data_IF_934941565862
#
_entry.id   IF_934941565862
#
_cell.length_a   1.000
_cell.length_b   1.000
_cell.length_c   1.000
_cell.angle_alpha   90.00
_cell.angle_beta   90.00
_cell.angle_gamma   90.00
#
_symmetry.space_group_name_H-M   'P 1'
#
loop_
_entity.id
_entity.type
_entity.pdbx_description
1 polymer ?
#
# COMPACT_ATOMS: atom_id res chain seq x y z
N UNK A 1 -37.43 -6.94 -18.96
CA UNK A 1 -38.50 -7.91 -18.63
C UNK A 1 -36.94 -9.15 -18.43
N UNK A 2 -36.39 -9.04 -16.94
CA UNK A 2 -35.23 -9.65 -16.59
C UNK A 2 -35.66 -11.18 -16.51
N UNK A 3 -35.15 -11.89 -17.18
CA UNK A 3 -35.28 -13.56 -16.53
C UNK A 3 -35.06 -14.18 -15.56
N UNK A 4 -35.74 -14.09 -14.35
CA UNK A 4 -35.22 -14.64 -12.85
C UNK A 4 -34.69 -15.89 -13.34
N UNK A 5 -33.63 -15.69 -13.12
CA UNK A 5 -32.94 -17.14 -12.66
C UNK A 5 -33.12 -17.52 -11.49
N UNK A 6 -33.53 -18.83 -11.71
CA UNK A 6 -33.45 -19.15 -10.19
C UNK A 6 -32.70 -20.44 -9.44
N UNK A 7 -31.45 -20.34 -8.86
CA UNK A 7 -30.35 -20.83 -8.44
C UNK A 7 -31.42 -22.52 -7.58
N UNK A 8 -31.70 -23.66 -8.19
CA UNK A 8 -31.67 -24.79 -7.25
C UNK A 8 -30.86 -25.39 -6.65
N UNK A 9 -31.12 -26.37 -5.38
CA UNK A 9 -30.25 -27.20 -5.26
C UNK A 9 -30.76 -27.96 -4.59
N UNK A 10 -30.59 -29.50 -4.34
CA UNK A 10 -30.57 -30.34 -4.57
C UNK A 10 -29.93 -30.87 -2.94
N UNK A 11 -30.75 -30.97 -1.70
CA UNK A 11 -30.56 -31.59 -0.41
C UNK A 11 -31.70 -32.92 -0.16
N UNK A 12 -30.82 -33.94 -0.26
CA UNK A 12 -31.45 -35.63 0.16
C UNK A 12 -32.95 -35.25 -0.60
N UNK A 13 -32.94 -34.62 -2.05
CA UNK A 13 -34.24 -35.27 -2.64
C UNK A 13 -35.54 -33.67 -2.46
N UNK A 14 -34.72 -32.82 -1.90
CA UNK A 14 -35.45 -32.12 -2.08
C UNK A 14 -34.82 -30.87 -2.61
N UNK A 15 -35.74 -29.91 -3.41
CA UNK A 15 -35.32 -29.04 -4.24
C UNK A 15 -35.29 -27.69 -3.37
N UNK A 16 -34.31 -26.75 -3.24
CA UNK A 16 -34.13 -25.73 -2.15
C UNK A 16 -33.83 -24.38 -3.27
N UNK A 17 -34.41 -23.07 -3.42
CA UNK A 17 -34.49 -22.69 -4.28
C UNK A 17 -33.42 -21.34 -3.57
N UNK A 18 -32.04 -21.14 -3.68
CA UNK A 18 -31.55 -20.10 -3.17
C UNK A 18 -31.66 -18.84 -3.52
N UNK A 19 -31.25 -18.02 -2.85
CA UNK A 19 -31.67 -16.39 -2.66
C UNK A 19 -29.96 -15.52 -3.69
N UNK A 20 -29.38 -16.15 -3.52
CA UNK A 20 -28.13 -15.84 -4.51
C UNK A 20 -27.46 -16.83 -5.43
N UNK A 21 -26.47 -16.17 -6.97
CA UNK A 21 -25.83 -17.24 -7.42
C UNK A 21 -24.97 -17.33 -6.68
N UNK A 22 -24.83 -18.99 -6.33
CA UNK A 22 -23.32 -19.79 -5.63
C UNK A 22 -22.17 -19.55 -6.60
N UNK A 23 -20.85 -19.58 -6.37
CA UNK A 23 -20.08 -19.50 -7.34
C UNK A 23 -19.85 -20.74 -7.39
N UNK A 24 -19.59 -21.47 -8.44
CA UNK A 24 -19.28 -22.68 -8.98
C UNK A 24 -18.49 -23.58 -9.16
N UNK A 25 -16.93 -22.82 -8.41
CA UNK A 25 -15.41 -23.33 -7.81
C UNK A 25 -15.30 -23.45 -6.40
N UNK A 26 -16.61 -23.18 -5.63
CA UNK A 26 -15.48 -23.26 -4.14
C UNK A 26 -17.52 -24.00 -3.70
N UNK A 27 -16.91 -25.23 -2.54
CA UNK A 27 -17.43 -25.40 -2.16
C UNK A 27 -18.81 -25.79 -1.58
N UNK A 28 -19.94 -25.92 -1.49
CA UNK A 28 -21.48 -25.65 -1.20
C UNK A 28 -20.81 -26.79 0.38
N UNK A 29 -21.82 -26.55 1.18
CA UNK A 29 -22.40 -27.18 2.27
C UNK A 29 -23.62 -27.17 2.56
N UNK A 30 -24.03 -28.58 3.11
CA UNK A 30 -25.32 -28.82 3.07
C UNK A 30 -25.38 -30.23 4.30
N UNK A 31 -27.00 -29.98 4.99
CA UNK A 31 -26.67 -30.78 5.84
C UNK A 31 -28.86 -30.43 6.06
N UNK A 32 -28.99 -32.22 6.45
CA UNK A 32 -30.27 -32.25 7.48
C UNK A 32 -30.24 -31.73 8.99
N UNK A 33 -31.03 -31.13 9.23
CA UNK A 33 -30.82 -30.62 10.75
C UNK A 33 -32.80 -31.09 11.16
N UNK A 34 -32.89 -32.48 11.88
CA UNK A 34 -34.07 -32.55 12.18
C UNK A 34 -35.08 -32.64 10.44
N UNK A 35 -35.97 -31.72 10.70
CA UNK A 35 -37.20 -31.33 9.76
C UNK A 35 -36.52 -30.23 9.09
N UNK A 36 -35.22 -29.63 8.94
CA UNK A 36 -34.95 -28.16 8.31
C UNK A 36 -33.86 -28.89 7.34
N UNK A 37 -33.37 -28.27 6.06
CA UNK A 37 -32.61 -28.35 5.18
C UNK A 37 -31.40 -26.59 5.51
N UNK A 38 -30.50 -27.17 5.55
CA UNK A 38 -29.37 -26.08 5.43
C UNK A 38 -28.16 -25.71 4.00
N UNK A 39 -28.32 -25.06 3.64
CA UNK A 39 -27.36 -24.73 2.45
C UNK A 39 -26.57 -23.31 3.06
N UNK A 40 -25.16 -24.09 2.81
CA UNK A 40 -24.19 -22.34 3.00
C UNK A 40 -23.21 -22.79 1.74
N UNK A 41 -23.26 -21.32 0.85
CA UNK A 41 -22.20 -21.30 -0.02
C UNK A 41 -21.68 -20.08 -0.27
N UNK A 42 -20.68 -19.43 -0.86
CA UNK A 42 -20.48 -18.73 -1.43
C UNK A 42 -20.94 -17.59 -2.74
N UNK A 43 -20.81 -16.34 -2.52
CA UNK A 43 -21.57 -15.35 -3.70
C UNK A 43 -20.18 -14.75 -4.29
N UNK A 44 -20.18 -14.58 -5.56
CA UNK A 44 -19.21 -13.84 -6.19
C UNK A 44 -19.67 -12.46 -5.98
N UNK A 45 -18.84 -11.50 -5.11
CA UNK A 45 -19.50 -10.11 -4.96
C UNK A 45 -18.50 -9.43 -5.66
N UNK A 46 -19.49 -9.16 -6.92
CA UNK A 46 -18.96 -7.99 -8.25
C UNK A 46 -19.10 -6.42 -7.90
N UNK A 47 -19.67 -5.86 -7.02
CA UNK A 47 -20.27 -4.96 -6.34
C UNK A 47 -19.73 -4.41 -5.21
N UNK A 48 -18.18 -5.17 -4.94
CA UNK A 48 -17.67 -4.92 -3.53
C UNK A 48 -17.08 -3.07 -3.72
N UNK A 49 -17.50 -2.75 -2.59
CA UNK A 49 -16.94 -1.09 -1.75
C UNK A 49 -15.80 -0.69 -2.65
N UNK A 50 -15.85 0.52 -2.30
CA UNK A 50 -14.39 1.01 -2.15
C UNK A 50 -12.95 0.24 -1.66
N UNK A 51 -12.04 -0.05 -2.42
CA UNK A 51 -10.72 -1.37 -2.22
C UNK A 51 -10.32 -0.38 -1.07
N UNK A 52 -10.08 0.86 -0.74
CA UNK A 52 -9.09 1.21 0.53
C UNK A 52 -10.07 0.73 1.72
N UNK A 53 -12.26 0.39 1.45
CA UNK A 53 -12.36 0.01 2.94
C UNK A 53 -11.93 -1.74 2.99
N UNK A 54 -12.01 -2.20 2.35
CA UNK A 54 -11.54 -3.47 2.10
C UNK A 54 -10.73 -4.05 2.39
N UNK A 55 -9.72 -3.18 1.98
CA UNK A 55 -7.99 -3.41 2.54
C UNK A 55 -8.18 -2.74 4.46
N UNK A 56 -9.09 -2.27 4.48
CA UNK A 56 -8.79 -1.92 5.86
C UNK A 56 -7.96 -1.14 6.34
N UNK A 57 -7.67 -0.77 7.62
CA UNK A 57 -6.68 -0.07 8.40
C UNK A 57 -5.42 -1.06 8.62
N UNK A 58 -3.96 -0.66 8.94
CA UNK A 58 -2.74 -1.64 9.05
C UNK A 58 -2.34 -1.86 8.05
N UNK A 59 -2.71 -1.74 6.71
CA UNK A 59 -2.62 -2.44 5.35
C UNK A 59 -1.27 -1.59 4.47
N UNK A 60 -1.52 -0.29 4.85
CA UNK A 60 -0.47 0.99 4.11
C UNK A 60 -1.67 1.15 3.23
N UNK A 61 -0.70 1.97 1.88
CA UNK A 61 -1.62 2.48 0.96
C UNK A 61 -0.72 2.43 -0.49
N UNK A 62 -1.18 1.86 -2.01
CA UNK A 62 -0.61 2.09 -3.33
C UNK A 62 -0.81 3.32 -3.56
N UNK A 63 0.13 3.72 -4.39
CA UNK A 63 0.01 5.20 -5.10
C UNK A 63 0.38 4.96 -6.47
N UNK A 64 -0.36 4.64 -7.67
CA UNK A 64 -0.06 4.33 -8.90
C UNK A 64 0.63 5.51 -9.73
N UNK A 65 1.35 5.09 -10.14
CA UNK A 65 1.53 5.92 -11.55
C UNK A 65 1.31 5.80 -12.92
N UNK A 66 0.45 4.21 -12.85
CA UNK A 66 -0.20 3.42 -14.32
C UNK A 66 -1.28 4.99 -14.66
N UNK A 67 -1.61 4.04 -16.35
CA UNK A 67 -1.82 5.18 -17.23
C UNK A 67 -3.52 5.78 -16.87
N UNK A 68 -4.02 4.94 -15.71
CA UNK A 68 -5.70 5.51 -14.88
C UNK A 68 -5.35 5.93 -13.87
N UNK A 69 -4.20 6.33 -13.32
CA UNK A 69 -3.68 6.74 -11.53
C UNK A 69 -4.43 8.62 -11.76
N UNK A 70 -4.96 8.47 -10.99
CA UNK A 70 -5.39 9.88 -10.53
C UNK A 70 -3.82 11.08 -10.36
N UNK A 71 -3.97 12.41 -10.93
CA UNK A 71 -3.15 13.25 -10.39
C UNK A 71 -2.68 13.08 -8.59
N UNK A 72 -3.40 13.29 -7.92
CA UNK A 72 -2.83 13.17 -6.73
C UNK A 72 -2.40 12.05 -6.22
N UNK A 73 -2.80 10.62 -7.01
CA UNK A 73 -1.92 9.69 -6.75
C UNK A 73 -0.24 9.41 -7.00
N UNK A 74 -0.32 9.91 -8.40
CA UNK A 74 0.92 10.84 -9.06
C UNK A 74 1.86 11.65 -8.55
N UNK A 75 1.10 12.81 -7.93
CA UNK A 75 2.02 13.67 -6.57
C UNK A 75 1.75 12.77 -5.57
N UNK A 76 1.50 12.46 -4.87
CA UNK A 76 1.58 11.61 -3.35
C UNK A 76 2.14 10.69 -3.35
N UNK A 77 2.54 9.73 -4.60
CA UNK A 77 3.49 8.45 -4.75
C UNK A 77 4.53 9.01 -4.91
N UNK A 78 5.36 10.08 -6.07
CA UNK A 78 6.29 11.09 -6.42
C UNK A 78 6.85 11.46 -4.83
N UNK A 79 5.98 12.27 -4.37
CA UNK A 79 6.41 12.86 -2.63
C UNK A 79 7.11 12.02 -1.74
N UNK A 80 6.26 10.68 -1.47
CA UNK A 80 6.74 9.56 -0.80
C UNK A 80 8.11 8.87 -1.54
N UNK A 81 8.32 9.45 -3.10
CA UNK A 81 9.52 8.35 -3.20
C UNK A 81 10.68 9.54 -2.81
N UNK A 82 10.30 10.66 -2.50
CA UNK A 82 11.18 11.78 -2.20
C UNK A 82 11.55 13.24 -2.84
N UNK A 83 10.68 12.64 -4.21
CA UNK A 83 10.40 13.35 -5.50
C UNK A 83 9.95 14.21 -5.59
N UNK A 84 9.91 15.38 -6.29
CA UNK A 84 8.82 16.61 -7.26
C UNK A 84 7.87 15.89 -8.09
N UNK A 85 7.03 17.13 -8.24
CA UNK A 85 5.36 16.48 -9.13
C UNK A 85 6.17 16.10 -10.39
N UNK A 86 7.39 16.67 -10.61
CA UNK A 86 7.94 16.38 -11.90
C UNK A 86 8.92 15.04 -12.12
N UNK A 87 9.01 14.36 -10.85
CA UNK A 87 9.54 13.20 -11.08
C UNK A 87 11.34 13.39 -10.72
N UNK A 88 11.58 14.38 -10.63
CA UNK A 88 13.48 14.93 -9.95
C UNK A 88 13.36 14.95 -8.58
N UNK A 89 14.37 14.76 -7.94
CA UNK A 89 14.83 14.36 -7.09
C UNK A 89 14.68 15.89 -6.12
N UNK A 90 13.77 15.68 -4.72
CA UNK A 90 13.25 17.19 -4.26
C UNK A 90 14.36 17.29 -3.37
N UNK A 91 15.12 18.64 -4.34
CA UNK A 91 16.31 19.32 -3.07
C UNK A 91 16.26 20.13 -2.63
N UNK A 92 14.85 20.73 -2.72
CA UNK A 92 14.73 22.07 -1.90
C UNK A 92 14.44 20.88 -0.44
N UNK A 93 13.24 20.00 -0.19
CA UNK A 93 12.98 19.36 0.38
C UNK A 93 14.67 18.88 1.46
N UNK A 94 15.20 18.79 0.62
CA UNK A 94 16.91 18.21 1.84
C UNK A 94 17.65 19.42 2.37
N UNK A 95 17.40 20.37 1.31
CA UNK A 95 17.83 21.59 1.80
C UNK A 95 17.33 22.13 3.05
N UNK A 96 15.31 22.09 3.15
CA UNK A 96 14.81 23.00 4.03
C UNK A 96 15.37 21.93 5.74
N UNK A 97 15.52 20.92 5.36
CA UNK A 97 15.28 19.62 6.45
C UNK A 97 17.32 19.82 6.96
N UNK A 98 18.11 20.19 5.99
CA UNK A 98 19.14 19.97 6.55
C UNK A 98 20.38 20.59 5.55
N UNK A 99 19.89 22.27 5.73
CA UNK A 99 20.64 23.49 4.93
C UNK A 99 22.24 23.42 5.60
N UNK A 100 22.08 23.11 7.55
CA UNK A 100 23.48 23.31 7.65
C UNK A 100 24.32 22.55 7.40
N UNK A 101 24.05 21.02 7.53
CA UNK A 101 24.80 19.82 7.15
C UNK A 101 25.58 19.82 5.18
N UNK A 102 24.13 20.59 4.65
CA UNK A 102 24.83 20.92 3.13
C UNK A 102 25.57 21.78 3.03
N UNK A 103 25.64 23.30 3.79
CA UNK A 103 26.46 24.25 4.05
C UNK A 103 27.87 23.75 4.47
N UNK A 104 28.02 23.38 5.19
CA UNK A 104 29.49 22.53 5.70
C UNK A 104 30.31 21.54 4.77
N UNK A 105 29.26 21.08 3.93
CA UNK A 105 29.54 19.75 2.78
C UNK A 105 30.06 20.46 1.65
N UNK A 106 29.14 21.93 1.29
CA UNK A 106 29.59 23.05 0.24
C UNK A 106 30.86 23.35 0.32
N UNK A 107 31.42 23.90 1.66
CA UNK A 107 32.17 25.30 1.88
C UNK A 107 33.53 23.71 1.98
N UNK A 108 33.16 22.59 2.31
CA UNK A 108 34.86 21.75 1.96
C UNK A 108 34.90 21.32 0.77
N UNK A 109 33.18 21.10 -0.13
CA UNK A 109 33.88 20.57 -1.47
C UNK A 109 34.37 21.75 -2.25
N UNK A 110 34.07 23.10 -1.86
CA UNK A 110 34.64 24.64 -2.70
C UNK A 110 36.07 24.91 -2.33
N UNK A 111 36.28 24.91 -0.89
CA UNK A 111 37.60 24.98 -0.77
C UNK A 111 38.31 23.99 -0.85
N UNK A 112 37.74 22.57 -1.72
CA UNK A 112 39.34 21.45 -1.54
C UNK A 112 38.92 21.58 -3.38
N UNK A 113 38.13 22.12 -3.93
CA UNK A 113 38.26 22.10 -5.76
C UNK A 113 38.65 23.43 -6.18
N UNK A 114 38.55 24.45 -5.53
CA UNK A 114 38.65 25.58 -5.89
C UNK A 114 40.37 26.08 -4.99
N UNK A 115 40.76 27.22 -5.74
CA UNK A 115 41.80 28.04 -5.29
C UNK A 115 41.13 28.95 -4.21
N UNK A 116 41.71 29.35 -2.87
CA UNK A 116 41.45 30.32 -1.83
C UNK A 116 41.56 31.99 -2.68
N UNK A 117 42.40 32.18 -3.75
CA UNK A 117 42.26 33.80 -4.10
C UNK A 117 41.06 33.55 -4.91
N UNK A 118 40.81 32.25 -5.96
CA UNK A 118 39.44 32.82 -6.66
C UNK A 118 38.26 32.36 -6.51
N UNK A 119 38.32 31.85 -5.03
CA UNK A 119 37.10 32.13 -4.40
C UNK A 119 36.57 33.52 -3.66
N UNK A 120 37.85 34.10 -3.15
CA UNK A 120 37.93 35.52 -2.66
C UNK A 120 37.56 36.40 -3.62
N UNK A 121 38.23 36.59 -4.90
CA UNK A 121 37.58 36.97 -6.05
C UNK A 121 36.49 37.29 -6.49
N UNK A 122 35.46 36.07 -5.96
CA UNK A 122 33.92 35.86 -6.55
C UNK A 122 33.21 36.48 -5.35
N UNK A 123 33.86 36.58 -4.61
CA UNK A 123 32.70 37.30 -3.53
C UNK A 123 33.74 39.07 -3.23
N UNK A 124 34.54 39.53 -3.69
CA UNK A 124 35.31 40.70 -3.76
C UNK A 124 34.48 41.43 -4.39
N UNK A 125 33.67 42.43 -3.73
CA UNK A 125 32.76 43.32 -4.06
C UNK A 125 31.19 42.92 -3.22
N UNK A 126 31.01 42.39 -2.36
CA UNK A 126 30.15 42.25 -1.23
C UNK A 126 30.71 42.79 0.27
N UNK A 127 30.26 43.96 0.37
CA UNK A 127 31.18 45.19 1.21
C UNK A 127 31.15 44.48 2.25
N UNK A 128 32.81 44.61 3.08
CA UNK A 128 33.72 44.09 3.70
C UNK A 128 35.09 44.64 3.57
N UNK A 129 35.29 45.63 5.12
CA UNK A 129 36.82 46.12 5.37
C UNK A 129 37.83 45.99 5.70
N UNK A 130 37.49 44.54 6.66
CA UNK A 130 38.33 43.84 7.09
C UNK A 130 39.29 42.64 6.38
N UNK A 131 40.67 43.15 5.76
CA UNK A 131 41.83 42.35 5.74
C UNK A 131 42.19 40.95 6.96
N UNK A 132 41.12 39.99 6.77
CA UNK A 132 41.46 38.77 7.69
C UNK A 132 42.89 38.45 6.69
N UNK A 133 43.51 38.21 8.03
CA UNK A 133 45.25 37.67 7.93
C UNK A 133 44.84 36.21 7.75
N UNK A 134 43.99 35.10 7.66
CA UNK A 134 43.54 34.36 7.59
C UNK A 134 42.63 34.44 6.14
N UNK A 135 43.09 33.55 4.92
CA UNK A 135 42.23 33.77 3.64
C UNK A 135 41.13 32.62 3.69
N UNK A 136 41.84 31.51 4.62
CA UNK A 136 41.00 30.39 4.87
C UNK A 136 39.42 30.51 5.26
N UNK A 137 39.87 31.21 6.52
CA UNK A 137 38.67 31.86 7.34
C UNK A 137 37.63 32.54 6.82
N UNK A 138 38.21 33.59 5.44
CA UNK A 138 37.85 34.61 4.79
C UNK A 138 36.76 33.93 3.72
N UNK A 139 37.42 32.96 3.18
CA UNK A 139 36.62 32.24 2.19
C UNK A 139 35.36 30.87 2.83
N UNK A 140 35.76 30.34 3.82
CA UNK A 140 34.87 29.68 4.21
C UNK A 140 33.74 31.03 5.17
N UNK A 141 34.37 32.11 5.75
CA UNK A 141 32.80 32.90 5.83
C UNK A 141 32.08 33.09 5.27
N UNK A 142 32.73 33.78 3.79
CA UNK A 142 32.13 33.99 2.54
C UNK A 142 31.10 33.30 2.15
N UNK A 143 31.38 31.79 1.80
CA UNK A 143 30.60 31.10 1.80
C UNK A 143 29.43 30.27 2.55
N UNK A 144 29.67 30.32 3.78
CA UNK A 144 28.63 30.22 5.14
C UNK A 144 27.41 31.30 4.82
N UNK A 145 28.01 33.07 4.16
CA UNK A 145 27.12 33.61 4.59
C UNK A 145 26.55 33.54 3.25
N UNK A 146 26.81 33.03 2.14
CA UNK A 146 26.07 33.27 0.75
C UNK A 146 24.80 31.98 0.78
N UNK A 147 25.12 31.30 1.55
CA UNK A 147 24.42 29.82 2.52
C UNK A 147 23.25 30.58 2.97
N UNK A 148 23.47 31.57 3.65
CA UNK A 148 22.38 32.15 5.08
C UNK A 148 21.50 33.10 4.24
N UNK A 149 22.34 33.96 2.87
CA UNK A 149 21.16 35.20 2.64
C UNK A 149 20.40 34.63 1.40
N UNK A 150 21.25 33.56 0.48
CA UNK A 150 20.76 33.45 -0.62
C UNK A 150 19.81 31.64 -0.75
N UNK A 151 18.94 31.99 -0.82
CA UNK A 151 17.85 30.51 -1.33
C UNK A 151 19.29 29.70 -2.21
N UNK A 152 19.75 28.03 -1.87
CA UNK A 152 20.12 27.17 -2.48
C UNK A 152 20.44 27.30 -4.14
N UNK A 153 19.03 27.52 -4.74
CA UNK A 153 19.35 27.49 -6.12
C UNK A 153 20.05 29.07 -6.74
N UNK A 154 20.62 30.15 -6.21
CA UNK A 154 20.84 31.25 -5.93
C UNK A 154 22.19 31.51 -5.34
N UNK A 155 23.04 30.90 -4.81
CA UNK A 155 24.33 30.67 -4.51
C UNK A 155 24.82 31.06 -5.20
N UNK A 156 26.48 31.70 -5.05
CA UNK A 156 27.70 31.78 -5.96
C UNK A 156 28.02 30.41 -6.83
N UNK A 157 27.92 29.37 -5.97
CA UNK A 157 28.90 28.15 -6.47
C UNK A 157 27.01 27.01 -6.11
N UNK A 158 26.29 27.08 -7.10
CA UNK A 158 25.39 26.41 -7.06
C UNK A 158 25.37 25.41 -7.73
N UNK A 159 25.88 24.97 -8.64
CA UNK A 159 26.25 23.65 -8.99
C UNK A 159 27.21 22.77 -8.35
N UNK A 160 27.88 22.76 -7.30
CA UNK A 160 28.66 22.31 -6.09
C UNK A 160 27.26 21.76 -4.94
N UNK A 161 26.93 23.19 -5.00
CA UNK A 161 26.11 22.88 -4.30
C UNK A 161 24.68 21.72 -4.25
N UNK A 162 24.21 22.07 -5.39
CA UNK A 162 23.03 21.28 -6.24
C UNK A 162 23.86 19.19 -6.09
N UNK A 163 25.21 19.37 -6.69
CA UNK A 163 25.72 17.91 -6.50
C UNK A 163 25.80 17.70 -5.05
N UNK A 164 26.51 18.47 -4.01
CA UNK A 164 25.82 18.34 -2.65
C UNK A 164 24.77 17.59 -1.98
N UNK A 165 23.33 18.33 -2.67
CA UNK A 165 22.14 17.82 -2.15
C UNK A 165 21.57 16.70 -2.63
N UNK A 166 22.25 16.21 -4.42
CA UNK A 166 21.66 14.94 -4.88
C UNK A 166 23.00 13.78 -4.29
N UNK A 167 23.94 14.26 -3.34
CA UNK A 167 24.58 13.14 -2.79
C UNK A 167 23.70 12.48 -1.32
N UNK A 168 23.37 13.74 -0.69
CA UNK A 168 22.35 13.95 0.50
C UNK A 168 21.02 13.31 0.14
N UNK A 169 20.70 13.21 -0.78
CA UNK A 169 19.20 12.86 -1.03
C UNK A 169 19.35 11.52 -1.28
N UNK A 170 20.68 11.08 -1.52
CA UNK A 170 20.22 9.45 -1.89
C UNK A 170 21.06 8.63 -0.49
N UNK A 171 21.24 9.29 0.40
CA UNK A 171 21.72 9.38 1.90
C UNK A 171 20.14 9.17 3.04
N UNK A 172 20.01 7.90 3.58
CA UNK A 172 19.25 7.67 4.34
C UNK A 172 18.75 8.24 5.61
N UNK A 173 19.92 9.03 5.97
CA UNK A 173 20.08 9.98 6.96
C UNK A 173 19.17 11.89 6.29
N UNK A 174 19.57 11.88 5.30
CA UNK A 174 18.63 13.12 4.45
C UNK A 174 17.17 12.78 3.23
N UNK A 175 17.20 11.38 3.20
CA UNK A 175 16.02 11.09 2.01
C UNK A 175 14.82 11.74 2.70
N UNK A 176 14.08 12.49 1.96
CA UNK A 176 13.07 13.48 2.15
C UNK A 176 12.04 12.55 2.22
N UNK A 177 11.76 11.52 1.36
CA UNK A 177 10.70 10.72 1.27
C UNK A 177 10.45 9.52 2.49
N UNK A 178 9.02 8.47 1.79
CA UNK A 178 9.27 7.90 2.89
C UNK A 178 10.08 6.80 3.09
N UNK A 179 11.05 6.40 4.10
CA UNK A 179 12.21 5.45 3.91
C UNK A 179 11.49 3.81 3.98
N UNK A 180 10.68 4.07 4.38
CA UNK A 180 9.84 2.01 4.16
C UNK A 180 9.15 2.14 3.19
N UNK A 181 8.82 2.69 1.84
CA UNK A 181 8.16 2.67 0.71
C UNK A 181 8.54 1.34 -0.33
N UNK A 182 7.60 0.87 -0.54
CA UNK A 182 8.07 0.16 -1.80
C UNK A 182 7.59 0.25 -3.12
N UNK A 183 9.05 0.15 -4.28
CA UNK A 183 8.38 0.50 -5.26
C UNK A 183 7.68 -0.73 -5.68
N UNK A 184 6.99 -0.66 -6.80
CA UNK A 184 6.25 -1.52 -7.57
C UNK A 184 6.53 -1.62 -8.97
N UNK A 185 6.27 -2.91 -9.23
CA UNK A 185 6.02 -3.35 -10.66
C UNK A 185 4.16 -3.97 -11.31
N UNK A 186 3.98 -3.57 -12.10
CA UNK A 186 2.53 -3.90 -12.66
C UNK A 186 2.55 -4.77 -13.93
N UNK A 187 2.05 -6.03 -13.62
CA UNK A 187 1.58 -6.80 -15.51
C UNK A 187 0.18 -6.64 -15.92
N UNK A 188 -0.08 -6.25 -16.65
CA UNK A 188 -1.52 -5.82 -17.34
C UNK A 188 -1.71 -6.47 -19.20
N UNK A 189 -2.66 -7.53 -18.97
CA UNK A 189 -2.61 -8.14 -20.16
C UNK A 189 -4.34 -8.98 -20.48
N UNK A 190 -4.61 -9.42 -19.22
CA UNK A 190 -6.12 -10.22 -19.25
C UNK A 190 -6.78 -9.78 -18.05
N UNK A 191 -5.55 -8.53 -17.21
CA UNK A 191 -6.26 -8.27 -15.66
C UNK A 191 -4.58 -7.74 -15.31
N UNK A 192 -4.74 -7.07 -14.30
CA UNK A 192 -3.65 -6.34 -13.70
C UNK A 192 -2.92 -7.44 -12.50
N UNK A 193 -1.97 -7.03 -12.27
CA UNK A 193 -1.34 -7.94 -11.11
C UNK A 193 0.05 -7.00 -10.40
N UNK A 194 0.04 -6.68 -9.50
CA UNK A 194 1.22 -5.78 -8.86
C UNK A 194 1.85 -6.84 -8.56
N UNK A 195 3.26 -6.29 -8.12
CA UNK A 195 4.19 -7.28 -7.43
C UNK A 195 5.33 -5.91 -7.05
N UNK A 196 5.89 -6.04 -6.36
CA UNK A 196 7.25 -5.51 -5.64
C UNK A 196 8.38 -5.41 -6.46
N UNK A 197 8.94 -3.83 -7.05
CA UNK A 197 9.53 -3.71 -7.87
C UNK A 197 11.15 -4.95 -8.03
N UNK A 198 10.93 -5.26 -9.52
CA UNK A 198 12.02 -6.37 -10.03
C UNK A 198 11.27 -8.28 -9.14
N UNK A 199 10.15 -7.77 -8.63
CA UNK A 199 9.34 -9.29 -8.08
C UNK A 199 8.28 -9.97 -9.37
N UNK A 200 7.55 -10.69 -9.23
CA UNK A 200 6.31 -10.83 -10.36
C UNK A 200 6.94 -11.52 -11.63
N UNK A 201 5.62 -11.53 -12.58
CA UNK A 201 5.30 -11.82 -13.81
C UNK A 201 5.89 -10.94 -14.85
N UNK A 202 7.57 -10.94 -15.20
CA UNK A 202 8.33 -10.11 -16.26
C UNK A 202 7.86 -10.25 -17.75
N UNK A 203 6.88 -9.61 -18.06
CA UNK A 203 7.04 -9.66 -19.64
C UNK A 203 7.35 -8.37 -20.38
N UNK A 204 7.70 -8.51 -21.56
CA UNK A 204 8.64 -7.24 -22.33
C UNK A 204 7.36 -6.17 -22.28
N UNK A 205 5.96 -6.70 -22.83
CA UNK A 205 5.16 -5.69 -23.11
C UNK A 205 4.64 -5.47 -22.45
N UNK A 206 4.12 -6.11 -21.55
CA UNK A 206 3.03 -6.11 -20.31
C UNK A 206 3.64 -5.91 -19.17
N UNK A 207 4.87 -5.40 -18.77
CA UNK A 207 5.37 -5.25 -17.06
C UNK A 207 6.01 -3.65 -17.35
N UNK A 208 4.82 -2.98 -16.92
CA UNK A 208 5.63 -1.63 -16.35
C UNK A 208 6.46 -1.56 -15.32
N UNK A 209 7.60 -1.39 -15.08
CA UNK A 209 8.65 -1.42 -14.05
C UNK A 209 8.34 0.07 -13.17
N UNK A 210 8.39 -0.16 -11.65
CA UNK A 210 8.25 1.47 -11.18
C UNK A 210 7.13 1.71 -11.60
N UNK A 211 5.81 1.27 -11.64
CA UNK A 211 4.51 1.34 -11.75
C UNK A 211 3.62 2.01 -10.56
N UNK A 212 3.89 2.06 -9.49
CA UNK A 212 3.65 2.83 -8.33
C UNK A 212 4.64 2.16 -6.99
N UNK A 213 4.03 2.86 -5.94
CA UNK A 213 4.73 2.91 -4.70
C UNK A 213 3.66 2.59 -3.91
N UNK A 214 4.04 1.90 -2.74
CA UNK A 214 3.52 1.05 -1.22
C UNK A 214 4.36 1.77 -0.32
N UNK A 215 3.24 2.39 0.47
CA UNK A 215 3.57 3.83 1.64
C UNK A 215 2.53 3.12 2.67
N UNK A 216 3.45 2.49 3.75
CA UNK A 216 2.56 2.14 5.00
C UNK A 216 2.47 3.25 5.89
N UNK A 217 0.95 2.90 6.40
CA UNK A 217 0.05 3.71 7.18
C UNK A 217 0.73 3.87 8.52
N UNK A 218 0.08 4.99 9.25
CA UNK A 218 0.24 5.24 10.77
C UNK A 218 0.64 4.15 11.51
N UNK A 219 -0.25 2.94 10.91
CA UNK A 219 0.09 1.51 12.28
C UNK A 219 0.74 0.92 11.78
N UNK A 220 0.85 0.71 10.81
CA UNK A 220 2.38 -0.17 10.21
C UNK A 220 3.26 0.38 10.47
N UNK A 221 3.55 1.88 10.38
CA UNK A 221 5.18 2.23 10.87
C UNK A 221 4.85 2.60 12.87
N UNK A 222 4.18 2.50 12.96
CA UNK A 222 4.14 1.94 14.75
C UNK A 222 4.80 0.38 14.84
N UNK A 223 3.88 -0.76 14.04
CA UNK A 223 4.08 -2.31 13.87
C UNK A 223 5.81 -2.22 13.64
N UNK A 224 6.31 -1.11 12.59
CA UNK A 224 7.96 -1.53 12.08
C UNK A 224 8.60 -0.83 13.12
N UNK A 225 8.47 0.08 13.90
CA UNK A 225 9.14 0.46 15.23
C UNK A 225 9.42 -0.99 16.28
N UNK A 226 8.19 -1.40 16.54
CA UNK A 226 7.94 -1.96 17.14
C UNK A 226 9.04 -3.80 16.94
N UNK A 227 8.52 -3.72 15.53
CA UNK A 227 9.54 -4.99 14.98
C UNK A 227 10.93 -4.92 14.69
N UNK A 228 11.31 -3.72 14.95
CA UNK A 228 12.78 -3.34 14.90
C UNK A 228 13.09 -3.10 16.16
N UNK A 229 11.99 -2.78 17.26
CA UNK A 229 12.62 -2.37 18.94
C UNK A 229 13.00 -3.85 19.40
N UNK A 230 11.82 -5.37 18.35
CA UNK A 230 12.39 -6.49 18.63
C UNK A 230 13.41 -7.36 17.94
N UNK A 231 14.35 -6.16 17.33
CA UNK A 231 15.36 -6.84 16.27
C UNK A 231 15.32 -7.21 15.02
N UNK A 232 14.82 -6.85 14.32
CA UNK A 232 14.19 -7.45 12.94
C UNK A 232 14.71 -6.50 12.09
N UNK A 233 15.07 -6.63 10.81
CA UNK A 233 15.33 -5.62 10.33
C UNK A 233 14.00 -5.08 9.85
N UNK A 234 13.81 -3.69 9.66
CA UNK A 234 12.83 -2.91 9.56
C UNK A 234 12.99 -2.99 7.93
N UNK A 235 13.39 -2.80 6.84
CA UNK A 235 13.37 -2.95 5.61
C UNK A 235 12.83 -4.28 5.38
N UNK A 236 13.46 -5.53 5.73
CA UNK A 236 13.17 -6.44 5.46
C UNK A 236 11.58 -6.59 5.79
N UNK A 237 11.33 -6.41 7.00
CA UNK A 237 9.70 -6.22 7.42
C UNK A 237 8.58 -5.08 6.47
N UNK A 238 9.25 -3.95 6.27
CA UNK A 238 8.28 -2.97 5.57
C UNK A 238 8.19 -4.00 4.25
N UNK A 239 9.62 -4.49 3.56
CA UNK A 239 9.00 -5.47 2.60
C UNK A 239 7.84 -6.51 2.75
N UNK A 240 7.88 -7.05 3.69
CA UNK A 240 6.88 -8.30 4.07
C UNK A 240 5.82 -8.00 3.86
N UNK A 241 5.29 -6.82 4.59
CA UNK A 241 4.20 -6.47 4.47
C UNK A 241 3.52 -5.69 3.60
N UNK A 242 4.46 -5.10 3.04
CA UNK A 242 4.11 -5.16 1.16
C UNK A 242 3.50 -5.76 0.47
N UNK A 243 4.38 -7.09 0.51
CA UNK A 243 4.14 -8.67 -0.21
C UNK A 243 2.57 -8.92 0.84
N UNK A 244 2.65 -8.87 1.58
CA UNK A 244 0.77 -9.26 2.25
C UNK A 244 -0.09 -8.13 1.52
N UNK A 245 0.06 -6.90 1.53
CA UNK A 245 -0.53 -5.86 0.83
C UNK A 245 -1.15 -6.18 -0.37
N UNK A 246 0.14 -6.64 -1.26
CA UNK A 246 -0.13 -7.21 -2.98
C UNK A 246 -1.23 -8.21 -2.74
N UNK A 247 -0.37 -9.08 -2.09
CA UNK A 247 -1.35 -10.53 -2.33
C UNK A 247 -2.75 -10.12 -1.75
N UNK A 248 -3.72 -9.29 -1.00
CA UNK A 248 -5.11 -8.79 -0.98
C UNK A 248 -5.23 -8.08 -1.87
N UNK A 249 -4.61 -7.04 -2.43
CA UNK A 249 -4.29 -5.86 -3.23
C UNK A 249 -4.97 -6.67 -5.00
N UNK A 250 -4.59 -7.84 -5.07
CA UNK A 250 -4.33 -8.60 -6.15
C UNK A 250 -5.68 -9.67 -6.06
N UNK A 251 -5.80 -9.88 -4.74
CA UNK A 251 -6.98 -10.92 -5.04
C UNK A 251 -8.66 -10.23 -4.93
N UNK A 252 -8.35 -8.58 -4.71
CA UNK A 252 -9.45 -7.68 -4.67
C UNK A 252 -9.18 -7.30 -6.44
N UNK A 253 -8.82 -6.80 -7.12
CA UNK A 253 -8.69 -6.71 -8.53
C UNK A 253 -9.04 -7.43 -9.56
N UNK A 254 -8.56 -8.48 -8.83
CA UNK A 254 -9.01 -9.64 -9.47
C UNK A 254 -10.38 -10.30 -9.71
N UNK A 255 -11.03 -10.03 -8.48
CA UNK A 255 -12.33 -9.95 -8.31
C UNK A 255 -12.47 -10.75 -7.34
N UNK A 256 -11.33 -11.51 -6.70
CA UNK A 256 -11.69 -12.30 -5.63
C UNK A 256 -12.15 -12.22 -4.06
N UNK A 257 -13.77 -11.64 -4.65
CA UNK A 257 -14.13 -11.03 -3.06
C UNK A 257 -15.38 -11.64 -2.71
N UNK A 258 -15.83 -12.20 -2.01
CA UNK A 258 -17.26 -13.29 -1.77
C UNK A 258 -17.65 -12.61 -0.76
N UNK A 259 -19.44 -12.77 -1.21
CA UNK A 259 -19.99 -13.01 0.62
C UNK A 259 -20.61 -14.03 0.53
N UNK A 260 -20.33 -14.90 2.34
CA UNK A 260 -21.08 -16.43 2.67
C UNK A 260 -22.31 -16.28 3.23
N UNK A 261 -22.94 -17.38 2.29
CA UNK A 261 -24.77 -17.50 2.42
C UNK A 261 -24.67 -18.41 3.19
N UNK A 262 -25.68 -18.18 4.36
CA UNK A 262 -26.28 -19.79 5.14
C UNK A 262 -28.33 -19.67 4.54
N UNK A 263 -28.68 -20.42 4.23
CA UNK A 263 -29.78 -20.26 4.25
C UNK A 263 -30.20 -21.49 5.03
N UNK A 264 -31.69 -21.70 5.23
CA UNK A 264 -32.44 -23.13 6.35
C UNK A 264 -34.02 -22.85 5.20
N UNK A 265 -34.10 -24.27 5.33
CA UNK A 265 -35.35 -24.38 4.73
C UNK A 265 -36.23 -25.76 5.75
N UNK A 266 -37.44 -25.18 5.11
CA UNK A 266 -38.50 -26.56 5.72
C UNK A 266 -38.36 -28.03 5.08
N UNK A 267 -39.35 -28.99 5.54
CA UNK A 267 -39.62 -29.69 4.93
C UNK A 267 -40.03 -29.71 3.56
N UNK A 268 -40.39 -29.04 2.93
CA UNK A 268 -40.73 -29.00 1.65
C UNK A 268 -39.98 -28.17 0.89
N UNK A 269 -39.03 -27.28 1.13
CA UNK A 269 -38.20 -26.70 0.78
C UNK A 269 -38.14 -25.71 0.69
N UNK A 270 -39.16 -25.34 1.25
CA UNK A 270 -39.61 -23.65 1.35
C UNK A 270 -38.55 -22.37 2.51
N UNK A 271 -37.87 -21.64 1.75
CA UNK A 271 -37.29 -20.94 2.45
C UNK A 271 -37.88 -19.93 3.85
N UNK A 272 -37.35 -20.49 4.91
CA UNK A 272 -37.32 -20.14 6.14
C UNK A 272 -36.85 -18.78 6.70
N UNK A 273 -35.42 -18.68 6.47
CA UNK A 273 -34.67 -17.49 7.01
C UNK A 273 -33.48 -17.72 6.27
N UNK A 274 -32.57 -17.27 6.20
CA UNK A 274 -31.20 -16.63 5.81
C UNK A 274 -30.35 -15.76 6.63
N UNK A 275 -29.19 -15.99 6.73
CA UNK A 275 -28.08 -15.02 7.52
C UNK A 275 -26.70 -14.84 5.88
N UNK A 276 -25.96 -13.62 6.05
CA UNK A 276 -24.99 -13.40 5.06
C UNK A 276 -24.51 -12.49 5.35
N UNK A 277 -22.97 -12.55 4.83
CA UNK A 277 -21.91 -11.30 5.02
C UNK A 277 -21.06 -11.57 3.94
N UNK A 278 -20.98 -10.51 3.73
CA UNK A 278 -19.55 -9.79 2.43
C UNK A 278 -18.47 -9.20 2.92
N UNK A 279 -17.69 -9.20 2.08
CA UNK A 279 -16.41 -8.62 2.31
C UNK A 279 -15.52 -9.77 2.43
N UNK A 280 -15.41 -10.64 1.92
CA UNK A 280 -14.33 -12.03 2.05
C UNK A 280 -13.36 -11.80 1.25
N UNK A 281 -12.14 -11.76 1.32
CA UNK A 281 -11.18 -11.63 0.08
C UNK A 281 -10.32 -13.25 0.14
N UNK A 282 -10.33 -13.25 -1.04
CA UNK A 282 -9.02 -15.23 -0.79
C UNK A 282 -10.75 -15.93 -0.70
N UNK A 283 -10.29 -17.02 -1.41
CA UNK A 283 -11.27 -17.94 -1.81
C UNK A 283 -10.99 -19.46 -0.88
N UNK A 284 -9.86 -19.52 -0.54
CA UNK A 284 -9.37 -19.78 0.77
C UNK A 284 -10.05 -19.67 2.42
N UNK A 285 -9.87 -17.70 2.63
CA UNK A 285 -10.87 -17.61 3.35
C UNK A 285 -12.38 -17.62 3.57
N UNK A 286 -12.30 -17.28 2.78
CA UNK A 286 -14.63 -17.70 2.56
C UNK A 286 -14.50 -18.90 2.53
N UNK A 287 -14.06 -19.75 2.24
CA UNK A 287 -14.42 -21.89 2.47
C UNK A 287 -13.87 -21.87 3.80
N UNK A 288 -13.12 -21.31 4.69
CA UNK A 288 -13.17 -21.38 6.15
C UNK A 288 -13.80 -20.87 6.83
N UNK A 289 -14.27 -19.33 6.48
CA UNK A 289 -15.60 -19.04 7.28
C UNK A 289 -16.80 -19.63 6.50
N UNK A 290 -17.18 -19.63 5.88
CA UNK A 290 -18.45 -20.49 5.43
C UNK A 290 -18.69 -21.70 6.34
N UNK A 291 -17.89 -22.43 6.02
CA UNK A 291 -17.93 -23.19 7.42
C UNK A 291 -18.13 -23.41 9.01
N UNK A 292 -16.87 -22.57 9.27
CA UNK A 292 -16.68 -22.53 10.63
C UNK A 292 -17.58 -21.20 11.63
N UNK A 293 -17.86 -20.23 10.63
CA UNK A 293 -18.57 -19.08 10.87
C UNK A 293 -20.37 -19.03 10.71
N UNK A 294 -20.13 -19.60 9.44
CA UNK A 294 -21.98 -19.78 9.00
C UNK A 294 -22.69 -20.95 9.09
N UNK A 295 -22.25 -21.94 8.83
CA UNK A 295 -22.83 -23.44 8.50
C UNK A 295 -22.53 -23.95 9.71
N UNK A 296 -21.72 -24.03 10.15
CA UNK A 296 -21.46 -25.01 11.51
C UNK A 296 -22.53 -24.31 12.75
N UNK A 297 -22.39 -22.97 13.14
CA UNK A 297 -23.23 -22.39 14.10
C UNK A 297 -24.58 -22.39 13.91
N UNK A 298 -24.98 -22.46 12.33
CA UNK A 298 -26.66 -22.54 11.79
C UNK A 298 -26.65 -23.82 12.63
N UNK A 299 -26.15 -25.05 11.88
CA UNK A 299 -26.83 -26.21 12.01
C UNK A 299 -26.94 -26.76 13.62
N UNK A 300 -25.78 -25.72 14.60
CA UNK A 300 -25.91 -26.18 15.96
C UNK A 300 -27.39 -25.22 16.27
N UNK A 301 -27.25 -24.06 16.07
CA UNK A 301 -28.24 -23.68 16.46
C UNK A 301 -30.03 -24.22 16.34
N UNK A 302 -29.79 -24.52 14.95
CA UNK A 302 -30.98 -25.39 14.68
C UNK A 302 -31.11 -26.46 15.74
N UNK A 303 -30.10 -27.77 15.53
CA UNK A 303 -30.33 -28.73 16.67
C UNK A 303 -30.70 -27.97 18.12
N UNK A 304 -30.21 -27.33 19.00
CA UNK A 304 -30.73 -26.74 19.60
C UNK A 304 -32.03 -26.37 20.42
N UNK A 305 -32.53 -25.95 19.12
CA UNK A 305 -34.21 -25.07 19.26
C UNK A 305 -35.21 -26.41 19.60
N UNK A 306 -35.06 -27.55 19.04
CA UNK A 306 -35.68 -28.86 19.72
C UNK A 306 -36.32 -28.27 20.84
N UNK A 307 -37.65 -28.20 21.07
CA UNK A 307 -38.00 -28.75 22.45
C UNK A 307 -37.72 -30.31 22.84
N UNK A 308 -37.22 -29.89 24.33
CA UNK A 308 -37.26 -30.89 25.49
C UNK A 308 -38.93 -31.88 25.68
N UNK A 309 -39.63 -32.45 24.31
CA UNK A 309 -41.08 -32.65 25.05
C UNK A 309 -41.45 -33.37 23.84
N UNK A 310 -40.89 -34.96 23.76
CA UNK A 310 -41.26 -36.02 23.85
C UNK A 310 -40.97 -37.49 24.07
N UNK A 311 -41.27 -37.26 25.81
CA UNK A 311 -42.03 -38.25 26.89
C UNK A 311 -43.06 -37.63 27.44
N UNK A 312 -43.84 -38.45 26.82
CA UNK A 312 -45.25 -39.43 27.50
C UNK A 312 -45.04 -40.52 27.32
#
# INVERSE_FOLDING_TARGET
MRKRTTYLEDVEGVDCELTFEPVEWIDMHKAKVDDKYVVAYCVQDNDYRDIDDLLGDCMGKMYSFHRHAGHDDHSNGLEALGNTSDGEADLDAVWDRAWHEATDRLVKRVMLRYELADIAATYDGTSYEEPYQDQEKYVESCLRQDCNDSGWANIMYDEDLRAVLEEMWSEPAYFPGDKDAQLLDVYSHSGEHWSLSGGGMRCRWDTASGAGVWVPDEYLRQQLDDDEAKGKDRADQARTYCEQFLDTYNDIISGNVFGCVVEWFDEDGTSIDHDSCWGFIGDDHAQEALKSEFFDPVCKRLADEVPAEAGV
#
